data_IF_632824448546
#
_entry.id   IF_632824448546
#
_cell.length_a   1.000
_cell.length_b   1.000
_cell.length_c   1.000
_cell.angle_alpha   90.00
_cell.angle_beta   90.00
_cell.angle_gamma   90.00
#
_symmetry.space_group_name_H-M   'P 1'
#
loop_
_entity.id
_entity.type
_entity.pdbx_description
1 polymer ?
#
# COMPACT_ATOMS: atom_id res chain seq x y z
N UNK A 1 1.35 17.70 -11.60
CA UNK A 1 0.14 18.50 -11.38
C UNK A 1 0.21 18.45 -9.54
N UNK A 2 -1.11 19.04 -8.96
CA UNK A 2 -0.74 18.40 -7.37
C UNK A 2 -1.07 17.00 -7.05
N UNK A 3 -0.57 16.45 -6.60
CA UNK A 3 -1.60 15.04 -6.36
C UNK A 3 -2.29 15.27 -5.20
N UNK A 4 -3.70 14.85 -5.92
CA UNK A 4 -5.23 15.49 -5.17
C UNK A 4 -5.42 14.24 -4.41
N UNK A 5 -6.44 14.29 -2.97
CA UNK A 5 -7.09 13.64 -2.74
C UNK A 5 -7.84 12.32 -3.51
N UNK A 6 -8.37 12.88 -4.53
CA UNK A 6 -9.10 11.50 -5.54
C UNK A 6 -7.99 10.99 -6.10
N UNK A 7 -6.80 11.92 -6.43
CA UNK A 7 -5.88 11.08 -6.83
C UNK A 7 -5.09 9.70 -6.37
N UNK A 8 -5.30 10.21 -4.73
CA UNK A 8 -4.63 9.34 -3.58
C UNK A 8 -5.62 8.32 -3.19
N UNK A 9 -7.03 7.96 -3.53
CA UNK A 9 -8.19 7.05 -3.01
C UNK A 9 -7.95 6.16 -4.95
N UNK A 10 -8.11 6.89 -5.77
CA UNK A 10 -7.42 5.97 -6.69
C UNK A 10 -6.34 4.92 -6.70
N UNK A 11 -5.52 5.18 -6.45
CA UNK A 11 -4.30 4.77 -6.08
C UNK A 11 -4.12 3.93 -4.77
N UNK A 12 -4.85 3.74 -3.67
CA UNK A 12 -5.29 3.53 -2.84
C UNK A 12 -5.72 2.15 -3.15
N UNK A 13 -7.05 2.11 -4.05
CA UNK A 13 -7.82 1.56 -4.62
C UNK A 13 -7.06 0.50 -5.77
N UNK A 14 -6.42 0.89 -6.42
CA UNK A 14 -5.37 0.06 -7.75
C UNK A 14 -4.21 -0.43 -6.58
N UNK A 15 -4.05 -0.13 -5.41
CA UNK A 15 -3.26 -0.86 -4.55
C UNK A 15 -3.77 -2.34 -4.20
N UNK A 16 -4.95 -1.94 -3.32
CA UNK A 16 -6.24 -2.84 -2.74
C UNK A 16 -6.25 -4.00 -3.91
N UNK A 17 -6.27 -3.43 -5.40
CA UNK A 17 -6.94 -4.57 -6.22
C UNK A 17 -5.49 -5.07 -6.31
N UNK A 18 -4.13 -4.62 -6.10
CA UNK A 18 -2.74 -5.40 -6.80
C UNK A 18 -2.77 -6.58 -5.32
N UNK A 19 -2.81 -6.28 -4.43
CA UNK A 19 -3.06 -7.04 -2.65
C UNK A 19 -4.08 -8.35 -3.14
N UNK A 20 -5.18 -7.62 -3.95
CA UNK A 20 -6.40 -9.21 -4.01
C UNK A 20 -5.55 -10.02 -5.36
N UNK A 21 -5.06 -9.63 -5.69
CA UNK A 21 -4.31 -10.34 -7.26
C UNK A 21 -3.65 -11.43 -6.76
N UNK A 22 -2.33 -10.89 -5.92
CA UNK A 22 -1.16 -11.55 -4.96
C UNK A 22 -1.80 -12.47 -4.20
N UNK A 23 -2.63 -12.14 -3.52
CA UNK A 23 -3.71 -13.39 -2.21
C UNK A 23 -3.76 -14.38 -3.28
N UNK A 24 -4.83 -14.32 -4.23
CA UNK A 24 -4.72 -15.10 -5.11
C UNK A 24 -4.17 -15.90 -5.76
N UNK A 25 -2.95 -15.30 -6.54
CA UNK A 25 -1.84 -16.01 -6.64
C UNK A 25 -1.37 -17.20 -5.40
N UNK A 26 -0.99 -16.71 -4.49
CA UNK A 26 -0.71 -17.21 -3.04
C UNK A 26 -1.40 -18.39 -2.70
N UNK A 27 -2.39 -18.15 -2.73
CA UNK A 27 -3.85 -19.33 -2.90
C UNK A 27 -3.63 -20.58 -4.02
N UNK A 28 -2.54 -20.37 -4.91
CA UNK A 28 -2.50 -21.11 -6.18
C UNK A 28 -0.90 -21.97 -5.55
N UNK A 29 -0.09 -21.35 -4.88
CA UNK A 29 0.97 -21.95 -4.46
C UNK A 29 1.71 -21.03 -5.22
N UNK A 30 1.68 -20.33 -6.18
CA UNK A 30 2.65 -19.42 -6.93
C UNK A 30 3.24 -18.23 -6.11
N UNK A 31 4.79 -18.24 -6.01
CA UNK A 31 5.72 -17.73 -5.44
C UNK A 31 5.89 -16.44 -5.54
N UNK A 32 6.17 -15.42 -4.65
CA UNK A 32 6.65 -14.17 -4.77
C UNK A 32 6.59 -13.08 -3.25
N UNK A 33 6.80 -12.03 -3.22
CA UNK A 33 7.89 -11.21 -2.40
C UNK A 33 7.35 -10.82 -1.00
N UNK A 34 5.60 -10.83 -1.27
CA UNK A 34 4.97 -10.80 0.12
C UNK A 34 4.45 -11.90 0.64
N UNK A 35 4.48 -12.21 1.79
CA UNK A 35 2.97 -13.59 2.59
C UNK A 35 1.67 -13.43 2.40
N UNK A 36 1.59 -14.55 2.40
CA UNK A 36 -0.39 -14.28 3.02
C UNK A 36 -0.64 -13.54 4.20
N UNK A 37 0.43 -13.96 5.04
CA UNK A 37 0.23 -13.06 6.39
C UNK A 37 0.38 -11.81 6.12
N UNK A 38 1.30 -11.08 5.21
CA UNK A 38 1.60 -9.74 5.40
C UNK A 38 0.58 -8.91 4.47
N UNK A 39 -0.36 -9.71 3.41
CA UNK A 39 -1.32 -9.68 2.74
C UNK A 39 -2.46 -9.31 3.70
N UNK A 40 -2.68 -10.51 4.15
CA UNK A 40 -4.45 -10.35 5.06
C UNK A 40 -4.57 -9.60 6.28
N UNK A 41 -3.08 -9.43 7.02
CA UNK A 41 -3.23 -9.40 8.47
C UNK A 41 -2.53 -7.41 8.29
N UNK A 42 -1.88 -7.49 7.59
CA UNK A 42 -1.34 -5.70 7.49
C UNK A 42 -1.56 -5.18 6.20
N UNK A 43 -0.94 -5.25 4.84
CA UNK A 43 -1.00 -4.50 3.84
C UNK A 43 -2.69 -3.92 3.89
N UNK A 44 -3.37 -5.28 3.27
CA UNK A 44 -4.96 -4.69 3.17
C UNK A 44 -5.65 -3.90 3.83
N UNK A 45 -5.73 -4.71 5.06
CA UNK A 45 -6.29 -3.77 6.39
C UNK A 45 -6.18 -2.35 6.51
N UNK A 46 -4.73 -1.86 5.70
CA UNK A 46 -4.45 -0.68 6.39
C UNK A 46 -4.91 0.31 5.23
N UNK A 47 -4.41 -0.52 4.03
CA UNK A 47 -5.10 -0.03 2.69
C UNK A 47 -6.46 0.63 2.96
N UNK A 48 -7.59 -0.57 3.07
CA UNK A 48 -9.02 0.00 3.54
C UNK A 48 -9.26 0.74 4.35
N UNK A 49 -8.85 0.88 5.99
CA UNK A 49 -8.21 1.83 6.78
C UNK A 49 -8.46 3.12 5.66
N UNK A 50 -6.87 3.29 5.40
CA UNK A 50 -6.59 4.45 4.65
C UNK A 50 -7.46 5.08 3.56
N UNK A 51 -8.38 4.18 2.59
CA UNK A 51 -9.20 4.61 1.86
C UNK A 51 -10.17 5.42 2.61
N UNK A 52 -10.85 4.60 3.49
CA UNK A 52 -12.12 5.09 4.61
C UNK A 52 -12.01 6.37 5.51
N UNK A 53 -10.19 6.54 5.64
CA UNK A 53 -10.15 8.22 6.40
C UNK A 53 -9.91 9.21 5.38
N UNK A 54 -9.29 8.89 4.12
CA UNK A 54 -9.75 9.53 2.76
C UNK A 54 -11.07 10.02 2.45
N UNK A 55 -11.85 9.48 2.23
CA UNK A 55 -13.05 9.78 1.55
C UNK A 55 -13.99 10.25 2.72
N UNK A 56 -13.63 10.58 4.26
CA UNK A 56 -14.37 11.34 5.34
C UNK A 56 -13.33 12.71 5.40
N UNK A 57 -12.35 12.67 4.72
CA UNK A 57 -11.14 13.67 5.17
C UNK A 57 -11.10 13.82 6.32
N UNK A 58 -10.68 12.72 7.16
CA UNK A 58 -10.08 12.15 8.10
C UNK A 58 -8.97 11.89 8.52
N UNK A 59 -8.05 12.48 7.04
CA UNK A 59 -6.41 11.75 7.25
C UNK A 59 -5.66 12.82 8.78
N UNK A 60 -4.73 12.01 9.11
CA UNK A 60 -3.55 12.31 10.09
C UNK A 60 -2.94 13.85 9.47
N UNK A 61 -2.52 14.69 10.58
CA UNK A 61 -1.53 15.58 10.09
C UNK A 61 -0.69 14.82 9.07
N UNK A 62 0.28 15.84 8.18
CA UNK A 62 1.63 15.77 8.22
C UNK A 62 2.87 15.04 8.14
N UNK A 63 2.74 15.53 9.32
CA UNK A 63 4.02 15.02 10.24
C UNK A 63 3.82 13.02 10.40
N UNK A 64 2.30 12.65 10.51
CA UNK A 64 2.00 11.23 10.58
C UNK A 64 1.35 10.30 9.59
N UNK A 65 1.89 10.79 8.72
CA UNK A 65 1.62 10.15 7.74
C UNK A 65 2.88 9.48 6.93
N UNK A 66 2.71 8.35 7.17
CA UNK A 66 3.34 7.30 6.27
C UNK A 66 2.64 5.94 6.50
N UNK A 67 3.07 4.77 5.92
CA UNK A 67 1.95 3.23 5.73
C UNK A 67 2.95 2.08 6.31
N UNK A 68 2.52 1.87 7.45
CA UNK A 68 3.17 0.92 8.15
C UNK A 68 3.21 -0.37 7.16
N UNK A 69 2.38 -0.86 6.41
CA UNK A 69 2.68 -1.45 5.31
C UNK A 69 3.97 -1.67 4.99
N UNK A 70 4.57 -0.29 4.09
CA UNK A 70 5.96 0.06 3.69
C UNK A 70 6.46 -0.04 4.39
N UNK A 71 7.20 0.39 5.64
CA UNK A 71 8.06 -0.17 6.88
C UNK A 71 8.28 -1.58 7.37
N UNK A 72 6.64 -2.58 7.19
CA UNK A 72 6.25 -3.72 7.78
C UNK A 72 7.05 -4.47 5.92
N UNK A 73 6.68 -4.39 5.23
CA UNK A 73 7.77 -4.77 3.96
C UNK A 73 9.03 -4.81 3.53
N UNK A 74 10.29 -3.67 4.33
CA UNK A 74 11.27 -4.04 4.63
C UNK A 74 11.69 -4.49 5.82
N UNK A 75 10.73 -5.20 6.88
CA UNK A 75 10.96 -6.32 7.79
C UNK A 75 11.17 -7.47 7.88
N UNK A 76 11.03 -7.77 6.37
CA UNK A 76 10.85 -9.28 6.18
C UNK A 76 11.88 -9.13 4.48
N UNK A 77 13.22 -9.97 4.78
CA UNK A 77 14.29 -9.87 3.66
C UNK A 77 13.73 -10.56 2.48
N UNK A 78 12.60 -10.65 1.70
CA UNK A 78 11.77 -11.56 1.22
C UNK A 78 11.27 -10.23 -0.11
N UNK A 79 11.56 -9.40 -0.16
CA UNK A 79 11.55 -8.30 -1.02
C UNK A 79 12.19 -8.12 -2.07
N UNK A 80 12.85 -8.35 -3.61
CA UNK A 80 13.60 -7.79 -4.25
C UNK A 80 13.99 -6.48 -4.36
N UNK A 81 14.75 -5.78 -4.01
CA UNK A 81 15.18 -4.65 -4.03
C UNK A 81 15.64 -4.05 -5.45
N UNK A 82 16.63 -5.28 -6.15
CA UNK A 82 16.96 -5.21 -7.29
C UNK A 82 16.21 -5.52 -8.58
N UNK A 83 14.85 -5.83 -8.50
CA UNK A 83 13.55 -6.13 -9.21
C UNK A 83 12.57 -6.28 -8.40
N UNK A 84 12.13 -5.46 -7.99
CA UNK A 84 10.20 -5.01 -7.25
C UNK A 84 9.30 -5.77 -7.44
N UNK A 85 8.80 -6.22 -6.80
CA UNK A 85 7.36 -6.05 -7.65
C UNK A 85 6.14 -4.79 -7.83
N UNK A 86 5.17 -5.37 -8.46
CA UNK A 86 4.40 -4.13 -8.97
C UNK A 86 3.88 -3.59 -7.57
N UNK A 87 3.73 -4.42 -6.95
CA UNK A 87 2.68 -4.29 -4.78
C UNK A 87 3.87 -3.17 -4.68
N UNK A 88 5.17 -3.47 -4.57
CA UNK A 88 6.42 -3.11 -3.74
C UNK A 88 6.34 -1.37 -4.63
N UNK A 89 6.25 -1.37 -5.53
CA UNK A 89 6.72 -0.14 -6.13
C UNK A 89 5.45 0.73 -5.81
N UNK A 90 4.14 -0.13 -6.08
CA UNK A 90 2.69 0.88 -5.36
C UNK A 90 2.72 1.38 -4.13
N UNK A 91 3.34 0.69 -3.54
CA UNK A 91 3.39 0.81 -2.00
C UNK A 91 4.26 2.05 -1.88
N UNK A 92 5.12 1.91 -1.95
CA UNK A 92 6.44 3.37 -2.00
C UNK A 92 5.96 4.56 -2.80
N UNK A 93 4.88 4.42 -3.81
CA UNK A 93 4.54 5.23 -4.82
C UNK A 93 3.27 6.45 -3.76
N UNK A 94 2.68 5.11 -3.14
CA UNK A 94 1.48 5.70 -2.54
C UNK A 94 2.10 6.17 -0.95
N UNK A 95 2.67 5.92 -0.47
CA UNK A 95 3.45 6.34 1.34
C UNK A 95 4.26 7.92 0.31
N UNK A 96 4.52 8.04 -0.81
CA UNK A 96 5.07 9.16 -0.94
C UNK A 96 4.58 10.37 -1.10
N UNK A 97 3.35 10.23 -2.26
CA UNK A 97 2.48 10.60 -2.63
C UNK A 97 1.30 11.00 -1.00
N UNK A 98 1.33 10.05 -0.49
CA UNK A 98 0.40 10.28 1.31
C UNK A 98 1.18 11.28 2.14
N UNK A 99 2.77 11.60 2.08
CA UNK A 99 3.46 12.43 2.73
C UNK A 99 3.34 13.71 2.31
N UNK A 100 2.96 14.05 0.66
CA UNK A 100 3.09 15.07 -0.34
C UNK A 100 1.91 15.70 -0.23
N UNK A 101 1.11 14.86 -0.01
CA UNK A 101 -0.96 15.11 -0.10
C UNK A 101 -0.95 16.19 0.92
N UNK A 102 -1.77 17.97 0.00
CA UNK A 102 -1.54 19.05 -0.16
C UNK A 102 -3.12 18.95 0.81
N UNK A 103 -3.59 19.85 2.04
CA UNK A 103 -4.50 20.08 2.18
C UNK A 103 -5.60 20.83 1.86
#
# INVERSE_FOLDING_TARGET
MKYTINSFQVDIINCINLCKAEIVKRKKDISGESTMEQLENVILPELEALLQKAKVGNLPPKADRYLNSFANAFRVWGWDMETPTELFVKLTELNNNYRDLEE
#
